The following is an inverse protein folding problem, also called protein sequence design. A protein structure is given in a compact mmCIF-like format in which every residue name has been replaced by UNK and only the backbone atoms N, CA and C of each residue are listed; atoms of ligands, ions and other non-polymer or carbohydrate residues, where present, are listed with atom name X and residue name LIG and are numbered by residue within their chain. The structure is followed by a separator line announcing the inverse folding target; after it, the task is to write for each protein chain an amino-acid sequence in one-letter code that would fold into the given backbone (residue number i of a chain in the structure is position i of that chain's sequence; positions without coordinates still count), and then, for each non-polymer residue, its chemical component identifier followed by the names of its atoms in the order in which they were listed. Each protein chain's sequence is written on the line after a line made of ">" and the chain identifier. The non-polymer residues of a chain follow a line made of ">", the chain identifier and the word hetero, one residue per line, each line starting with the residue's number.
data_IF_043427483132
#
_entry.id   IF_043427483132
#
_cell.length_a   1.000
_cell.length_b   1.000
_cell.length_c   1.000
_cell.angle_alpha   90.00
_cell.angle_beta   90.00
_cell.angle_gamma   90.00
#
_symmetry.space_group_name_H-M   'P 1'
#
loop_
_entity.id
_entity.type
_entity.pdbx_description
1 polymer ?
#
# COMPACT_ATOMS: atom_id res chain seq x y z
N UNK A 1 -14.40 20.67 4.40
CA UNK A 1 -14.92 19.85 3.82
C UNK A 1 -14.16 18.40 3.60
N UNK A 2 -14.50 17.76 4.38
CA UNK A 2 -14.10 16.31 4.33
C UNK A 2 -13.89 15.03 3.29
N UNK A 3 -15.03 15.94 2.61
CA UNK A 3 -14.99 14.75 0.93
C UNK A 3 -14.28 15.45 -0.01
N UNK A 4 -13.93 17.14 0.36
CA UNK A 4 -12.49 17.01 -0.49
C UNK A 4 -11.54 16.41 -0.66
N UNK A 5 -11.36 16.16 1.26
CA UNK A 5 -9.70 15.76 0.96
C UNK A 5 -9.75 14.38 0.95
N UNK A 6 -10.99 13.35 0.84
CA UNK A 6 -10.77 12.31 0.07
C UNK A 6 -10.51 12.27 -1.22
N UNK A 7 -11.15 13.43 -2.18
CA UNK A 7 -10.93 13.44 -3.58
C UNK A 7 -9.06 14.13 -3.81
N UNK A 8 -8.90 14.87 -2.92
CA UNK A 8 -7.29 14.91 -2.76
C UNK A 8 -6.50 13.89 -2.73
N UNK A 9 -6.74 12.87 -1.79
CA UNK A 9 -6.48 11.57 -1.88
C UNK A 9 -6.55 10.58 -2.86
N UNK A 10 -8.03 11.08 -3.56
CA UNK A 10 -7.69 9.77 -4.38
C UNK A 10 -7.07 10.57 -6.01
N UNK A 11 -6.50 11.85 -6.39
CA UNK A 11 -6.15 12.39 -6.82
C UNK A 11 -4.60 12.11 -6.54
N UNK A 12 -4.22 12.27 -5.39
CA UNK A 12 -2.86 11.83 -5.06
C UNK A 12 -2.28 10.69 -5.85
N UNK A 13 -3.26 9.77 -5.37
CA UNK A 13 -3.36 7.94 -4.97
C UNK A 13 -3.01 7.68 -6.88
N UNK A 14 -4.16 8.54 -7.43
CA UNK A 14 -4.24 8.36 -8.90
C UNK A 14 -2.63 8.91 -9.66
N UNK A 15 -2.43 10.42 -9.21
CA UNK A 15 -1.01 10.30 -9.74
C UNK A 15 0.39 9.74 -9.36
N UNK A 16 0.25 8.86 -8.54
CA UNK A 16 0.92 8.09 -7.84
C UNK A 16 0.79 6.66 -8.39
N UNK A 17 -0.23 5.92 -8.74
CA UNK A 17 -0.39 4.96 -9.50
C UNK A 17 0.22 5.30 -11.02
N UNK A 18 -0.13 6.47 -12.30
CA UNK A 18 0.92 6.35 -13.20
C UNK A 18 2.06 6.58 -13.21
N UNK A 19 2.75 7.22 -12.14
CA UNK A 19 4.04 7.09 -11.69
C UNK A 19 4.60 5.78 -11.63
N UNK A 20 3.82 4.93 -10.92
CA UNK A 20 4.49 3.69 -10.43
C UNK A 20 3.95 3.12 -11.82
N UNK A 21 3.63 2.57 -12.69
CA UNK A 21 3.04 1.99 -13.77
C UNK A 21 3.79 2.72 -15.01
N UNK A 22 4.26 4.14 -14.84
CA UNK A 22 5.80 4.34 -15.71
C UNK A 22 6.89 4.10 -15.26
N UNK A 23 7.27 3.99 -14.31
CA UNK A 23 8.67 3.02 -13.72
C UNK A 23 8.20 1.71 -13.98
N UNK A 24 7.17 0.99 -13.36
CA UNK A 24 7.15 -0.43 -14.14
C UNK A 24 7.14 -0.77 -15.82
N UNK A 25 6.60 0.37 -16.25
CA UNK A 25 6.97 0.06 -17.79
C UNK A 25 8.75 0.29 -18.46
N UNK A 26 9.71 1.13 -17.28
CA UNK A 26 10.67 1.05 -17.78
C UNK A 26 11.27 0.19 -17.15
N UNK A 27 10.95 -0.55 -15.96
CA UNK A 27 12.07 -1.81 -15.78
C UNK A 27 10.52 -2.80 -14.49
N UNK A 28 10.06 -3.27 -15.86
CA UNK A 28 9.16 -4.66 -14.98
C UNK A 28 9.76 -5.45 -14.20
N UNK A 29 9.11 -5.42 -12.73
CA UNK A 29 9.38 -6.19 -11.76
C UNK A 29 8.00 -6.68 -11.15
N UNK A 30 8.43 -7.75 -10.28
CA UNK A 30 7.07 -7.86 -9.46
C UNK A 30 7.17 -7.14 -8.42
N UNK A 31 8.00 -6.56 -7.75
CA UNK A 31 7.65 -5.52 -7.03
C UNK A 31 6.88 -4.44 -7.45
N UNK A 32 7.09 -4.07 -8.59
CA UNK A 32 6.74 -2.46 -8.95
C UNK A 32 5.36 -2.91 -9.30
N UNK A 33 5.09 -4.07 -9.81
CA UNK A 33 3.76 -4.82 -10.03
C UNK A 33 2.57 -4.45 -9.15
N UNK A 34 3.95 -5.68 -7.75
CA UNK A 34 2.39 -5.44 -6.50
C UNK A 34 2.47 -4.42 -5.60
N UNK A 35 3.19 -3.28 -6.07
CA UNK A 35 3.22 -1.92 -5.57
C UNK A 35 2.15 -1.14 -5.96
N UNK A 36 1.69 -1.74 -7.27
CA UNK A 36 0.55 -0.75 -7.92
C UNK A 36 -1.06 -1.04 -7.33
N UNK A 37 -1.30 -2.70 -7.07
CA UNK A 37 -2.36 -3.01 -6.60
C UNK A 37 -2.77 -2.49 -5.82
N UNK A 38 -2.39 -2.19 -4.40
CA UNK A 38 -3.06 -1.36 -3.14
C UNK A 38 -3.13 -0.07 -3.75
N UNK A 39 -2.07 0.58 -4.44
CA UNK A 39 -2.66 1.99 -5.02
C UNK A 39 -4.04 2.08 -5.72
N UNK A 40 -4.17 1.47 -6.18
CA UNK A 40 -5.75 1.00 -7.40
C UNK A 40 -6.59 0.72 -6.13
N UNK A 41 -6.36 0.05 -5.15
CA UNK A 41 -7.09 -0.25 -4.37
C UNK A 41 -8.24 1.06 -3.49
N UNK A 42 -6.63 1.82 -2.94
CA UNK A 42 -6.96 2.50 -2.11
C UNK A 42 -7.43 4.18 -2.87
N UNK A 43 -7.18 4.31 -4.58
CA UNK A 43 -7.87 5.04 -5.17
C UNK A 43 -9.16 4.66 -5.33
N UNK A 44 -9.61 3.38 -5.34
CA UNK A 44 -11.12 3.06 -5.49
C UNK A 44 -11.57 3.46 -3.78
N UNK A 45 -11.38 2.93 -3.23
CA UNK A 45 -11.63 3.53 -1.98
C UNK A 45 -11.52 5.30 -1.53
N UNK A 46 -10.85 5.93 -2.05
CA UNK A 46 -10.78 7.43 -1.30
C UNK A 46 -11.99 7.63 -2.43
N UNK A 47 -12.35 7.02 -3.85
CA UNK A 47 -13.32 7.63 -4.80
C UNK A 47 -14.79 7.60 -4.00
N UNK A 48 -15.03 6.23 -3.74
CA UNK A 48 -16.22 5.30 -2.86
C UNK A 48 -16.59 5.96 -1.72
N UNK A 49 -15.82 6.84 -0.86
CA UNK A 49 -15.81 7.23 0.24
C UNK A 49 -16.03 9.14 0.09
N UNK A 50 -15.42 9.42 -1.16
CA UNK A 50 -16.06 10.77 -1.26
C UNK A 50 -17.66 11.04 -2.10
N UNK A 51 -17.87 9.90 -2.98
CA UNK A 51 -19.14 9.96 -4.02
C UNK A 51 -20.04 9.12 -2.49
N UNK A 52 -19.98 8.83 -1.52
CA UNK A 52 -21.18 8.35 -0.42
C UNK A 52 -21.89 9.47 -0.39
N UNK A 53 -20.85 10.74 -0.15
CA UNK A 53 -21.88 12.14 0.30
C UNK A 53 -23.00 13.07 -0.38
N UNK A 54 -22.70 12.60 -1.66
CA UNK A 54 -23.43 12.56 -3.25
C UNK A 54 -24.83 11.53 -2.91
N UNK A 55 -24.43 10.21 -2.95
CA UNK A 55 -25.81 8.87 -3.25
C UNK A 55 -25.80 8.99 -1.79
N UNK A 56 -25.69 9.23 -0.78
CA UNK A 56 -26.60 9.02 0.64
C UNK A 56 -26.67 7.68 1.47
N UNK A 57 -27.02 7.45 2.24
CA UNK A 57 -26.85 5.67 2.37
C UNK A 57 -28.70 5.67 1.78
N UNK A 58 -28.06 3.72 1.86
CA UNK A 58 -29.02 2.93 1.61
C UNK A 58 -28.13 1.68 0.39
N UNK A 59 -28.35 0.49 -0.39
CA UNK A 59 -28.43 -0.41 -1.25
C UNK A 59 -27.17 -0.06 -1.73
N UNK A 60 -27.20 1.16 -2.94
CA UNK A 60 -25.95 1.74 -3.67
C UNK A 60 -24.81 1.83 -3.05
N UNK A 61 -24.70 2.51 -1.99
CA UNK A 61 -23.31 2.88 -0.88
C UNK A 61 -23.14 1.90 -0.52
N UNK A 62 -24.01 1.03 0.19
CA UNK A 62 -23.65 -0.30 0.67
C UNK A 62 -22.90 -1.10 -0.61
N UNK A 63 -23.52 -1.40 -2.00
CA UNK A 63 -22.92 -2.18 -2.82
C UNK A 63 -21.35 -1.04 -3.26
N UNK A 64 -21.29 0.00 -3.76
CA UNK A 64 -20.03 1.15 -3.74
C UNK A 64 -19.19 0.12 -2.42
N UNK A 65 -19.35 0.19 -1.32
CA UNK A 65 -18.47 0.05 -0.19
C UNK A 65 -17.72 -1.42 0.46
N UNK A 66 -18.93 -2.44 -0.74
CA UNK A 66 -18.09 -3.71 -0.76
C UNK A 66 -16.99 -3.73 -1.40
N UNK A 67 -16.46 -3.10 -2.18
CA UNK A 67 -15.32 -3.69 -3.35
C UNK A 67 -13.96 -2.65 -2.20
N UNK A 68 -14.53 -1.53 -1.13
CA UNK A 68 -13.63 -1.41 -0.64
C UNK A 68 -12.83 -2.18 0.58
N UNK A 69 -13.85 -2.99 1.40
CA UNK A 69 -13.77 -3.91 2.53
C UNK A 69 -12.47 -5.07 1.63
N UNK A 70 -13.26 -5.74 0.30
CA UNK A 70 -12.39 -6.57 -0.73
C UNK A 70 -11.19 -6.47 -0.92
N UNK A 71 -11.28 -4.78 -1.56
CA UNK A 71 -9.62 -4.37 -2.07
C UNK A 71 -8.79 -4.23 -0.94
N UNK A 72 -9.22 -3.80 0.22
CA UNK A 72 -8.46 -3.83 1.42
C UNK A 72 -7.78 -5.05 1.91
N UNK A 73 -8.98 -6.29 2.11
CA UNK A 73 -8.62 -7.62 2.26
C UNK A 73 -7.60 -8.05 1.52
N UNK A 74 -7.62 -7.83 0.22
CA UNK A 74 -6.59 -8.46 -0.75
C UNK A 74 -5.81 -8.13 -1.18
N UNK A 75 -5.73 -6.78 -1.43
CA UNK A 75 -4.53 -5.92 -1.89
C UNK A 75 -3.55 -5.37 -1.22
N UNK A 76 -4.24 -4.63 -0.15
CA UNK A 76 -3.19 -3.68 0.66
C UNK A 76 -2.16 -4.67 1.45
N UNK A 77 -1.95 -5.83 1.87
CA UNK A 77 -1.38 -6.71 2.31
C UNK A 77 -0.23 -7.08 1.58
N UNK A 78 -0.35 -7.34 0.22
CA UNK A 78 0.65 -7.41 -0.98
C UNK A 78 1.85 -6.71 -0.70
N UNK A 79 1.67 -5.06 -0.31
CA UNK A 79 3.08 -4.52 0.11
C UNK A 79 3.99 -5.09 1.21
N UNK A 80 4.11 -5.89 1.37
CA UNK A 80 4.67 -7.42 2.43
C UNK A 80 5.83 -7.70 0.86
N UNK A 81 5.11 -7.97 -0.09
CA UNK A 81 5.86 -8.91 -1.46
C UNK A 81 6.31 -7.27 -1.74
N UNK A 82 6.31 -6.54 -2.24
CA UNK A 82 6.86 -5.48 -2.70
C UNK A 82 7.85 -4.70 -1.71
N UNK A 83 7.47 -4.78 -0.43
CA UNK A 83 8.91 -4.80 0.46
C UNK A 83 10.15 -5.51 0.69
N UNK A 84 9.86 -6.86 0.52
CA UNK A 84 10.82 -7.67 0.46
C UNK A 84 11.22 -7.76 -1.02
N UNK A 85 10.26 -7.43 -2.09
CA UNK A 85 11.16 -7.30 -3.66
C UNK A 85 12.09 -6.66 -3.71
N UNK A 86 11.58 -5.31 -3.03
CA UNK A 86 12.93 -3.99 -3.04
C UNK A 86 13.96 -4.57 -2.24
N UNK A 87 13.90 -4.93 -0.93
CA UNK A 87 14.81 -5.32 -0.14
C UNK A 87 16.14 -6.52 -0.82
N UNK A 88 15.35 -7.48 -2.02
CA UNK A 88 16.30 -8.33 -2.45
C UNK A 88 16.66 -7.79 -3.74
N UNK A 89 15.86 -6.66 -4.54
CA UNK A 89 16.62 -5.94 -5.20
C UNK A 89 18.31 -4.90 -5.21
N UNK A 90 18.13 -4.68 -3.40
CA UNK A 90 19.53 -4.26 -2.92
C UNK A 90 20.74 -4.54 -2.36
N UNK A 91 20.22 -6.42 -2.61
CA UNK A 91 21.21 -7.06 -2.64
C UNK A 91 21.22 -7.46 -1.12
N UNK A 92 19.95 -8.09 -0.60
CA UNK A 92 19.70 -8.06 0.63
C UNK A 92 19.48 -9.91 0.76
N UNK A 93 19.50 -10.61 1.80
CA UNK A 93 19.45 -11.64 1.78
C UNK A 93 20.06 -12.78 0.91
N UNK A 94 21.47 -12.56 0.90
CA UNK A 94 22.17 -13.22 0.13
C UNK A 94 22.27 -15.05 0.60
N UNK A 95 22.27 -15.68 -0.53
CA UNK A 95 22.00 -17.08 -0.57
C UNK A 95 20.85 -17.46 -0.02
N UNK A 96 19.76 -16.70 0.04
CA UNK A 96 18.19 -17.20 0.76
C UNK A 96 17.08 -16.53 0.01
N UNK A 97 17.69 -16.03 -1.16
CA UNK A 97 16.85 -15.08 -2.20
C UNK A 97 15.48 -15.91 -2.33
N UNK A 98 15.21 -17.04 -2.73
CA UNK A 98 14.18 -17.73 -2.81
C UNK A 98 13.16 -17.95 -2.04
N UNK A 99 14.14 -18.48 -0.57
CA UNK A 99 13.24 -18.09 0.40
C UNK A 99 12.50 -17.50 1.35
N UNK A 100 13.38 -16.11 0.81
CA UNK A 100 12.54 -14.61 1.45
C UNK A 100 11.19 -14.02 0.99
N UNK A 101 11.70 -14.68 -0.78
CA UNK A 101 10.48 -14.14 -1.66
C UNK A 101 9.22 -15.37 -1.29
N UNK A 102 9.37 -16.57 -1.41
CA UNK A 102 8.13 -17.54 -1.17
C UNK A 102 7.85 -16.54 0.39
N UNK A 103 8.82 -16.62 1.51
CA UNK A 103 8.22 -16.32 2.15
C UNK A 103 7.04 -15.41 2.32
N UNK A 104 7.40 -14.43 1.39
CA UNK A 104 6.21 -12.79 1.33
C UNK A 104 5.35 -13.05 0.94
N UNK A 105 5.10 -14.42 -0.12
CA UNK A 105 4.27 -14.93 -0.46
C UNK A 105 2.92 -15.85 0.09
N UNK A 106 3.61 -16.08 1.22
CA UNK A 106 3.09 -17.21 2.05
C UNK A 106 2.63 -16.53 3.00
N UNK A 107 3.20 -15.37 3.96
CA UNK A 107 2.44 -14.36 4.56
C UNK A 107 2.08 -13.32 3.97
N UNK A 108 1.89 -13.34 2.99
CA UNK A 108 0.59 -12.34 2.52
C UNK A 108 -0.63 -12.81 2.29
N UNK A 109 0.03 -14.41 1.68
CA UNK A 109 -1.77 -15.44 1.48
C UNK A 109 -2.25 -15.69 2.96
N UNK A 110 -1.31 -15.56 3.90
CA UNK A 110 -1.85 -15.64 5.35
C UNK A 110 -2.84 -14.44 6.35
N UNK A 111 -2.11 -13.44 5.59
CA UNK A 111 -2.98 -11.94 5.86
C UNK A 111 -4.14 -11.90 4.78
N UNK A 112 -3.82 -11.98 3.60
CA UNK A 112 -5.25 -12.03 2.93
C UNK A 112 -5.98 -12.47 3.70
N UNK A 113 -6.04 -14.70 4.09
CA UNK A 113 -6.88 -15.12 4.90
C UNK A 113 -7.65 -14.50 5.77
N UNK A 114 -6.93 -14.00 6.67
CA UNK A 114 -7.15 -13.18 7.81
C UNK A 114 -7.82 -11.74 7.70
N UNK A 115 -7.63 -11.22 6.00
CA UNK A 115 -8.49 -10.45 5.76
C UNK A 115 -9.92 -10.59 5.76
N UNK A 116 -9.58 -11.43 4.59
CA UNK A 116 -11.07 -12.13 4.06
C UNK A 116 -12.18 -12.24 5.15
N UNK A 117 -11.69 -13.47 6.25
CA UNK A 117 -12.46 -13.66 7.42
C UNK A 117 -12.91 -12.16 7.54
N UNK A 118 -12.15 -10.90 8.28
CA UNK A 118 -12.57 -10.04 9.24
C UNK A 118 -13.57 -8.92 8.43
N UNK A 119 -12.90 -9.05 7.42
CA UNK A 119 -13.72 -7.89 6.14
C UNK A 119 -14.49 -8.07 4.90
N UNK A 120 -14.87 -8.92 5.04
CA UNK A 120 -15.47 -9.98 3.90
C UNK A 120 -16.45 -10.96 4.59
N UNK A 121 -16.37 -11.95 5.48
CA UNK A 121 -16.75 -13.00 6.06
C UNK A 121 -17.97 -12.59 7.24
N UNK A 122 -17.06 -11.71 7.78
CA UNK A 122 -17.46 -11.32 9.29
C UNK A 122 -18.11 -9.44 8.84
N UNK A 123 -18.30 -9.24 7.47
CA UNK A 123 -18.55 -7.85 7.23
C UNK A 123 -20.13 -7.56 7.58
N UNK A 124 -20.13 -6.34 8.56
CA UNK A 124 -21.21 -6.10 9.01
C UNK A 124 -21.12 -4.48 8.51
N UNK A 125 -22.03 -3.97 7.45
CA UNK A 125 -22.05 -2.93 7.23
C UNK A 125 -22.56 -1.87 8.52
N UNK A 126 -21.96 -0.55 8.93
CA UNK A 126 -22.29 0.26 10.01
C UNK A 126 -22.26 1.61 9.40
N UNK A 127 -23.42 2.55 9.19
CA UNK A 127 -23.27 3.59 8.48
C UNK A 127 -22.34 4.59 9.49
N UNK A 128 -21.30 5.80 8.96
CA UNK A 128 -20.73 6.55 9.88
C UNK A 128 -20.95 8.10 8.74
N UNK A 129 -21.64 9.56 9.48
CA UNK A 129 -21.82 10.54 9.29
C UNK A 129 -20.79 11.09 10.04
N UNK A 130 -20.15 11.58 9.19
CA UNK A 130 -18.87 12.90 9.85
C UNK A 130 -18.61 13.83 9.06
N UNK A 131 -18.98 15.04 9.45
CA UNK A 131 -19.01 16.40 8.81
C UNK A 131 -20.37 16.47 7.89
N UNK A 132 -19.55 16.40 6.21
CA UNK A 132 -19.98 16.23 5.27
C UNK A 132 -19.77 15.24 4.52
N UNK A 133 -19.65 14.01 5.46
CA UNK A 133 -18.91 12.60 4.81
C UNK A 133 -20.34 11.35 5.42
N UNK A 134 -20.68 10.42 4.53
CA UNK A 134 -21.53 9.83 4.41
C UNK A 134 -20.82 8.34 3.73
N UNK A 135 -20.81 7.02 4.70
CA UNK A 135 -20.07 6.19 4.07
C UNK A 135 -19.94 5.01 4.87
N UNK A 136 -20.07 3.83 4.86
CA UNK A 136 -20.07 2.64 5.39
C UNK A 136 -18.91 2.05 6.16
N UNK A 137 -18.80 2.07 6.89
CA UNK A 137 -17.38 1.10 8.32
C UNK A 137 -17.74 -0.61 8.05
N UNK A 138 -16.82 -1.29 8.43
CA UNK A 138 -16.78 -2.57 9.13
C UNK A 138 -17.20 -2.29 10.76
N UNK A 139 -18.57 -2.66 10.78
CA UNK A 139 -19.00 -2.78 12.05
C UNK A 139 -18.99 -4.58 12.67
N UNK A 140 -18.56 -5.08 11.85
CA UNK A 140 -18.15 -6.77 12.27
C UNK A 140 -16.71 -6.62 12.22
N UNK A 141 -16.01 -7.92 11.86
CA UNK A 141 -15.05 -8.42 12.24
C UNK A 141 -14.58 -9.28 13.89
N UNK A 142 -13.32 -9.20 13.74
CA UNK A 142 -12.33 -9.95 14.47
C UNK A 142 -12.25 -8.61 15.75
N UNK A 143 -12.63 -8.72 16.70
CA UNK A 143 -11.85 -7.45 18.00
C UNK A 143 -10.87 -7.45 17.78
N UNK A 144 -10.11 -6.30 17.94
CA UNK A 144 -8.67 -5.45 17.97
C UNK A 144 -8.16 -5.05 17.06
N UNK A 145 -6.80 -4.58 16.85
CA UNK A 145 -5.71 -3.87 15.67
C UNK A 145 -6.33 -5.14 14.38
N UNK A 146 -6.15 -3.91 13.53
CA UNK A 146 -6.12 -4.69 12.12
C UNK A 146 -4.60 -5.73 11.81
N UNK A 147 -4.75 -6.88 12.30
CA UNK A 147 -3.31 -7.42 12.18
C UNK A 147 -3.21 -7.66 10.94
N UNK A 148 -3.48 -7.84 9.37
CA UNK A 148 -3.07 -8.08 8.28
C UNK A 148 -1.96 -6.49 8.07
N UNK A 149 -3.03 -5.16 8.32
CA UNK A 149 -1.92 -3.79 8.40
C UNK A 149 -0.88 -3.72 8.87
N UNK A 150 -0.63 -4.34 10.52
CA UNK A 150 0.88 -4.33 11.17
C UNK A 150 1.22 -5.00 10.71
N UNK A 151 1.22 -5.97 10.16
CA UNK A 151 2.01 -6.89 10.13
C UNK A 151 2.46 -6.68 8.67
N UNK A 152 1.74 -6.28 7.67
CA UNK A 152 2.29 -5.29 6.28
C UNK A 152 3.32 -4.09 6.83
N UNK A 153 2.87 -3.22 7.65
CA UNK A 153 3.65 -2.22 7.91
C UNK A 153 4.97 -2.83 8.49
N UNK A 154 5.31 -3.50 9.57
CA UNK A 154 6.28 -4.02 10.11
C UNK A 154 6.77 -4.50 9.27
N UNK A 155 6.71 -5.32 8.53
CA UNK A 155 7.59 -5.94 7.32
C UNK A 155 8.16 -5.19 6.07
N UNK A 156 7.15 -3.94 5.85
CA UNK A 156 7.99 -2.73 5.08
C UNK A 156 8.95 -1.87 5.73
N UNK A 157 8.97 -1.61 6.84
CA UNK A 157 9.57 -1.02 8.09
C UNK A 157 11.13 -1.64 7.50
N UNK A 158 11.07 -3.35 8.17
CA UNK A 158 11.66 -4.04 8.26
C UNK A 158 12.61 -4.01 7.33
N UNK A 159 12.23 -4.27 5.78
CA UNK A 159 13.01 -3.97 4.22
C UNK A 159 13.25 -2.64 4.26
N UNK A 160 12.73 -1.64 4.82
CA UNK A 160 13.20 -0.31 4.37
C UNK A 160 14.82 0.24 5.05
N UNK A 161 14.44 -0.29 6.86
CA UNK A 161 15.80 -0.70 7.02
C UNK A 161 17.06 -1.02 6.62
N UNK A 162 16.77 -2.38 5.72
CA UNK A 162 17.40 -3.12 5.06
C UNK A 162 17.75 -2.01 4.06
N UNK A 163 17.00 -1.78 3.18
CA UNK A 163 17.13 -0.80 1.84
C UNK A 163 18.16 0.23 2.56
N UNK A 164 17.66 0.90 3.32
CA UNK A 164 18.14 2.20 4.05
C UNK A 164 20.08 1.96 4.76
N UNK A 165 20.06 0.64 4.69
CA UNK A 165 21.64 0.43 5.39
C UNK A 165 22.30 -0.16 3.57
N UNK A 166 21.73 -0.49 2.70
CA UNK A 166 22.00 -1.30 1.83
C UNK A 166 22.64 -0.14 0.80
N UNK A 167 21.79 0.64 0.13
CA UNK A 167 21.95 1.82 -0.81
C UNK A 167 21.39 3.34 -0.33
N UNK A 168 21.71 3.23 0.78
CA UNK A 168 21.23 4.58 1.38
C UNK A 168 19.93 6.13 1.19
N UNK A 169 18.98 4.94 0.51
CA UNK A 169 17.78 6.02 0.47
C UNK A 169 16.63 5.48 1.62
N UNK A 170 16.19 6.58 2.71
CA UNK A 170 15.86 6.49 3.67
C UNK A 170 14.35 6.73 2.85
N UNK A 171 13.52 6.93 2.13
CA UNK A 171 12.15 7.30 1.71
C UNK A 171 11.61 6.27 2.14
N UNK A 172 11.54 4.79 1.77
CA UNK A 172 10.62 3.56 1.96
C UNK A 172 10.70 3.48 3.89
N UNK A 173 11.60 3.79 4.65
CA UNK A 173 11.28 3.89 6.06
C UNK A 173 10.56 4.74 6.83
N UNK A 174 11.05 6.19 6.12
CA UNK A 174 10.07 7.26 6.55
C UNK A 174 8.79 7.24 6.20
N UNK A 175 8.29 6.59 4.79
CA UNK A 175 7.12 5.96 4.74
C UNK A 175 6.40 5.47 5.35
N UNK A 176 6.75 4.28 6.05
CA UNK A 176 6.29 2.89 6.69
C UNK A 176 6.56 3.43 8.34
N UNK A 177 7.48 4.44 8.96
CA UNK A 177 6.86 4.65 10.12
C UNK A 177 6.16 6.04 10.05
N UNK A 178 5.91 6.64 9.19
CA UNK A 178 4.46 7.58 9.63
C UNK A 178 3.25 6.70 9.49
N UNK A 179 3.41 5.91 8.48
CA UNK A 179 2.25 5.16 8.32
C UNK A 179 1.19 4.35 9.63
N UNK A 180 2.82 4.15 10.28
CA UNK A 180 2.62 3.19 11.75
C UNK A 180 2.18 3.82 12.97
N UNK A 181 3.18 5.61 12.73
CA UNK A 181 2.65 6.46 13.73
C UNK A 181 1.33 7.03 13.64
N UNK A 182 0.56 6.93 12.01
CA UNK A 182 -0.60 8.30 11.88
C UNK A 182 -1.61 6.84 12.08
N UNK A 183 -1.37 5.22 12.21
CA UNK A 183 -2.41 4.56 12.38
C UNK A 183 -2.79 3.99 13.90
N UNK A 184 -1.41 4.64 15.08
CA UNK A 184 -1.64 4.79 15.81
C UNK A 184 -2.48 5.96 16.60
N UNK A 185 -2.84 6.70 16.07
CA UNK A 185 -3.44 7.80 16.59
C UNK A 185 -5.00 7.68 16.65
N UNK A 186 -5.98 7.56 17.32
CA UNK A 186 -6.81 7.00 18.06
C UNK A 186 -7.95 7.89 16.97
N UNK A 187 -8.78 7.24 15.94
CA UNK A 187 -9.89 7.61 15.35
C UNK A 187 -10.18 8.98 14.98
N UNK A 188 -10.91 8.40 16.79
CA UNK A 188 -11.70 9.90 17.55
C UNK A 188 -11.12 11.10 17.55
N UNK A 189 -9.91 11.40 17.72
CA UNK A 189 -8.40 12.50 18.08
C UNK A 189 -8.47 12.48 16.59
N UNK A 190 -7.85 12.28 15.25
CA UNK A 190 -7.40 12.54 14.49
C UNK A 190 -7.99 12.58 13.34
N UNK A 191 -9.59 11.81 13.46
CA UNK A 191 -10.58 11.76 12.36
C UNK A 191 -9.88 11.14 10.88
N UNK A 192 -10.53 10.51 10.24
CA UNK A 192 -10.45 9.56 9.17
C UNK A 192 -9.46 10.35 8.06
N UNK A 193 -9.22 11.68 8.30
CA UNK A 193 -8.42 11.68 7.46
C UNK A 193 -7.00 11.87 7.36
N UNK A 194 -6.21 11.67 8.91
CA UNK A 194 -4.94 11.47 8.76
C UNK A 194 -4.91 10.26 8.64
N UNK A 195 -5.58 9.21 8.51
CA UNK A 195 -5.85 7.58 8.44
C UNK A 195 -5.30 7.56 7.27
N UNK A 196 -6.14 7.80 5.90
CA UNK A 196 -5.48 7.68 4.74
C UNK A 196 -4.32 8.54 3.95
N UNK A 197 -3.50 10.21 5.33
CA UNK A 197 -2.93 10.52 4.94
C UNK A 197 -1.53 9.33 4.81
N UNK A 198 -1.60 8.16 5.23
CA UNK A 198 -0.42 7.02 5.72
C UNK A 198 -0.45 6.31 4.64
N UNK A 199 -1.49 5.88 4.50
CA UNK A 199 -1.33 5.50 2.98
C UNK A 199 -0.62 5.89 1.83
N UNK A 200 -1.21 7.40 1.33
CA UNK A 200 -0.73 8.19 0.43
C UNK A 200 0.53 8.17 0.48
N UNK A 201 1.83 8.44 1.75
CA UNK A 201 2.58 8.91 2.01
C UNK A 201 3.31 7.38 2.09
N UNK A 202 3.00 6.06 2.14
CA UNK A 202 3.68 5.01 2.65
C UNK A 202 3.48 4.77 0.77
N UNK A 203 3.04 4.71 0.12
CA UNK A 203 2.69 4.57 -1.72
C UNK A 203 3.88 5.26 -1.77
N UNK A 204 3.82 6.76 -1.70
CA UNK A 204 4.45 7.39 -2.47
C UNK A 204 6.07 7.06 -2.55
N UNK A 205 6.60 6.75 -0.95
CA UNK A 205 7.68 6.22 -0.34
C UNK A 205 8.10 5.14 -1.09
N UNK A 206 6.96 3.86 -0.98
CA UNK A 206 7.41 3.01 -1.98
C UNK A 206 7.81 2.96 -3.27
N UNK A 207 6.88 4.13 -4.22
CA UNK A 207 7.11 4.73 -5.59
C UNK A 207 8.35 4.99 -5.89
N UNK A 208 8.28 6.14 -4.75
CA UNK A 208 9.77 6.49 -4.76
C UNK A 208 10.69 5.78 -4.74
N UNK A 209 10.99 4.56 -3.94
CA UNK A 209 12.00 3.39 -4.05
C UNK A 209 12.23 2.69 -5.24
N UNK A 210 10.80 2.27 -6.08
CA UNK A 210 10.81 1.70 -6.66
C UNK A 210 11.30 2.40 -7.96
N UNK A 211 11.20 3.95 -8.22
CA UNK A 211 12.07 4.30 -9.30
C UNK A 211 13.63 4.39 -9.14
N UNK A 212 14.03 4.69 -7.80
CA UNK A 212 15.60 4.66 -7.39
C UNK A 212 16.03 3.71 -7.61
N UNK A 213 15.21 2.68 -7.45
CA UNK A 213 16.15 1.13 -7.59
C UNK A 213 16.15 0.56 -8.77
N UNK A 214 15.08 1.34 -10.03
CA UNK A 214 14.99 1.11 -11.25
C UNK A 214 16.45 1.50 -12.25
N UNK A 215 16.31 3.18 -12.13
CA UNK A 215 17.74 4.19 -12.45
C UNK A 215 18.89 3.25 -11.44
N UNK A 216 19.03 2.92 -10.81
CA UNK A 216 20.50 2.45 -10.00
C UNK A 216 20.28 0.72 -11.30
N UNK A 217 19.75 -0.08 -11.75
CA UNK A 217 19.83 -1.24 -11.96
C UNK A 217 20.45 -0.61 -13.77
N UNK A 218 19.67 -0.28 -14.54
CA UNK A 218 20.07 1.01 -15.55
C UNK A 218 21.46 1.32 -15.69
N UNK A 219 21.86 2.32 -15.45
CA UNK A 219 22.72 2.54 -14.57
C UNK A 219 24.45 1.46 -14.47
N UNK A 220 23.69 0.27 -13.69
CA UNK A 220 25.32 -0.79 -13.65
C UNK A 220 25.25 -1.17 -15.41
N UNK A 221 23.56 -1.38 -15.59
CA UNK A 221 23.54 -2.35 -16.82
C UNK A 221 24.34 -1.62 -17.97
N UNK A 222 24.38 -0.18 -18.55
CA UNK A 222 25.01 0.60 -19.10
C UNK A 222 26.48 0.45 -18.78
N UNK A 223 27.04 0.85 -17.40
CA UNK A 223 28.54 0.57 -17.29
C UNK A 223 29.31 -0.89 -17.52
N UNK A 224 28.51 -2.12 -17.47
CA UNK A 224 28.92 -3.21 -18.01
C UNK A 224 28.94 -3.27 -19.88
N UNK A 225 28.20 -2.55 -20.38
CA UNK A 225 28.06 -2.56 -21.70
C UNK A 225 29.02 -2.02 -22.21
N UNK A 226 29.61 -0.81 -22.04
CA UNK A 226 30.90 -0.11 -21.79
C UNK A 226 32.26 -0.44 -21.83
N UNK A 227 32.04 -1.81 -20.47
CA UNK A 227 33.42 -2.34 -20.36
C UNK A 227 33.65 -3.55 -21.47
N UNK A 228 33.04 -4.19 -21.71
CA UNK A 228 32.86 -4.88 -23.16
C UNK A 228 32.43 -4.27 -24.35
N UNK A 229 32.90 -3.90 -25.17
CA UNK A 229 32.59 -2.99 -26.17
C UNK A 229 33.10 -4.58 -27.39
N UNK A 230 32.00 -5.31 -27.51
CA UNK A 230 31.95 -6.43 -28.84
C UNK A 230 33.20 -6.00 -29.49
N UNK A 231 34.77 -6.43 -29.42
CA UNK A 231 35.61 -6.41 -30.38
C UNK A 231 35.38 -6.85 -31.91
#
# INVERSE_FOLDING_TARGET
>A
MLTAAYVLYALAQTALAVWAFRVYRKDPSAGTFTLMLPIAAVVYDNVAVAVGSFVGAGPLLEALSFPRFLGHALLTPVWIVTAVAFALRSGAFAGRERVMSIGSWVLYAAMVLIGLINSVVLLSFELVRLGDLVYYTNGGGIPGPPVPSIVMTLVVIACGVIVLKRVRWPWMLAGALFMFVAAAIPRAIAGFVVSNSGEVIMAASLVATAAFLAAASGASTLQALRRHPQS
#
